data_IF_466198714164
#
_entry.id   IF_466198714164
#
_cell.length_a   1.000
_cell.length_b   1.000
_cell.length_c   1.000
_cell.angle_alpha   90.00
_cell.angle_beta   90.00
_cell.angle_gamma   90.00
#
_symmetry.space_group_name_H-M   'P 1'
#
loop_
_entity.id
_entity.type
_entity.pdbx_description
1 polymer ?
#
# COMPACT_ATOMS: atom_id res chain seq x y z
N UNK A 1 51.27 25.87 -6.68
CA UNK A 1 50.42 26.25 -5.31
C UNK A 1 50.13 24.88 -4.74
N UNK A 2 50.84 25.03 -3.78
CA UNK A 2 51.24 23.88 -2.85
C UNK A 2 50.10 23.75 -1.80
N UNK A 3 49.03 22.80 -1.61
CA UNK A 3 48.59 22.84 -0.29
C UNK A 3 49.20 21.60 0.66
N UNK A 4 48.67 22.02 2.05
CA UNK A 4 49.88 21.19 3.30
C UNK A 4 48.94 19.98 2.90
N UNK A 5 49.32 18.83 3.43
CA UNK A 5 48.96 17.35 3.66
C UNK A 5 48.60 17.79 5.12
N UNK A 6 47.98 17.92 5.99
CA UNK A 6 46.91 17.26 6.93
C UNK A 6 46.44 16.03 7.05
N UNK A 7 47.64 14.56 7.55
CA UNK A 7 46.82 13.49 7.70
C UNK A 7 45.94 14.07 9.27
N UNK A 8 45.09 14.40 9.33
CA UNK A 8 44.03 14.51 10.62
C UNK A 8 43.39 13.13 10.58
N UNK A 9 43.56 12.00 11.90
CA UNK A 9 42.42 10.61 12.10
C UNK A 9 41.40 11.70 12.76
N UNK A 10 40.80 12.64 11.98
CA UNK A 10 39.22 13.44 12.54
C UNK A 10 38.08 12.39 12.67
N UNK A 11 37.21 12.03 13.93
CA UNK A 11 36.45 11.48 14.18
C UNK A 11 35.23 12.44 13.44
N UNK A 12 34.62 12.00 12.41
CA UNK A 12 33.49 13.23 12.07
C UNK A 12 32.26 13.51 12.87
N UNK A 13 32.03 14.47 13.05
CA UNK A 13 30.82 14.80 14.24
C UNK A 13 29.36 14.69 13.43
N UNK A 14 28.66 14.29 13.68
CA UNK A 14 27.61 14.40 13.04
C UNK A 14 26.37 15.43 12.29
N UNK A 15 27.08 16.45 12.89
CA UNK A 15 26.77 18.26 12.03
C UNK A 15 27.76 18.39 10.67
N UNK A 16 28.65 17.72 10.50
CA UNK A 16 29.97 17.80 9.51
C UNK A 16 28.51 16.92 8.33
N UNK A 17 28.31 15.70 8.57
CA UNK A 17 28.02 14.82 7.88
C UNK A 17 26.96 15.32 6.94
N UNK A 18 25.65 15.52 7.82
CA UNK A 18 24.52 17.03 7.58
C UNK A 18 24.91 18.23 6.54
N UNK A 19 25.83 18.52 6.69
CA UNK A 19 26.89 19.77 5.92
C UNK A 19 26.54 18.93 4.42
N UNK A 20 27.89 18.04 4.08
CA UNK A 20 28.01 18.11 2.69
C UNK A 20 26.64 16.72 2.48
N UNK A 21 25.83 16.45 2.96
CA UNK A 21 24.58 15.68 2.52
C UNK A 21 23.60 16.43 2.20
N UNK A 22 23.40 17.71 2.72
CA UNK A 22 23.14 18.62 2.42
C UNK A 22 23.08 19.08 0.90
N UNK A 23 24.31 19.79 0.66
CA UNK A 23 24.75 20.06 -0.23
C UNK A 23 24.09 18.92 -1.70
N UNK A 24 24.70 17.04 -1.97
CA UNK A 24 24.20 16.74 -2.66
C UNK A 24 22.58 16.04 -2.75
N UNK A 25 21.77 16.39 -1.45
CA UNK A 25 20.87 16.60 -1.65
C UNK A 25 19.64 17.65 -2.43
N UNK A 26 20.55 18.81 -2.08
CA UNK A 26 19.86 19.90 -2.97
C UNK A 26 20.28 19.80 -4.30
N UNK A 27 21.49 18.98 -4.82
CA UNK A 27 22.22 19.07 -6.57
C UNK A 27 21.50 17.78 -7.44
N UNK A 28 21.28 16.57 -6.77
CA UNK A 28 20.76 15.35 -7.22
C UNK A 28 19.87 14.75 -6.87
N UNK A 29 19.22 15.13 -6.15
CA UNK A 29 17.86 14.38 -5.13
C UNK A 29 16.32 14.94 -5.33
N UNK A 30 15.90 14.70 -6.91
CA UNK A 30 14.81 15.27 -6.86
C UNK A 30 13.65 14.73 -6.42
N UNK A 31 12.90 14.99 -5.36
CA UNK A 31 12.08 14.91 -4.24
C UNK A 31 11.59 13.52 -4.26
N UNK A 32 11.75 12.43 -4.82
CA UNK A 32 11.66 10.76 -4.72
C UNK A 32 13.15 9.73 -4.86
N UNK A 33 13.11 9.41 -3.47
CA UNK A 33 14.01 8.40 -3.65
C UNK A 33 13.45 7.19 -3.66
N UNK A 34 13.57 5.58 -4.28
CA UNK A 34 13.41 4.48 -3.86
C UNK A 34 15.14 4.04 -3.97
N UNK A 35 15.17 3.42 -2.98
CA UNK A 35 16.37 2.25 -2.63
C UNK A 35 16.09 0.98 -3.32
N UNK A 36 16.32 0.75 -4.62
CA UNK A 36 15.83 -0.94 -5.38
C UNK A 36 16.20 -2.02 -4.76
N UNK A 37 17.44 -2.04 -4.18
CA UNK A 37 18.02 -3.08 -2.98
C UNK A 37 19.31 -2.36 -2.39
N UNK A 38 19.64 -3.60 -0.98
CA UNK A 38 21.06 -3.14 -0.36
C UNK A 38 21.75 -2.85 -0.57
N UNK A 39 22.62 -3.03 -1.57
CA UNK A 39 23.58 -2.65 -2.85
C UNK A 39 23.45 -1.40 -2.89
N UNK A 40 22.44 -1.20 -3.66
CA UNK A 40 21.52 0.53 -3.59
C UNK A 40 22.27 1.56 -2.46
N UNK A 41 21.77 1.16 -1.11
CA UNK A 41 21.81 1.81 -0.02
C UNK A 41 22.74 1.47 0.21
N UNK A 42 24.24 0.71 0.18
CA UNK A 42 25.38 0.30 0.04
C UNK A 42 26.28 1.70 -0.85
N UNK A 43 25.54 1.78 -1.95
CA UNK A 43 26.20 2.27 -3.18
C UNK A 43 25.91 3.91 -3.14
N UNK A 44 25.05 4.69 -2.26
CA UNK A 44 25.05 5.49 -1.72
C UNK A 44 26.19 5.88 -0.87
N UNK A 45 27.34 5.45 -1.51
CA UNK A 45 28.79 6.09 -1.49
C UNK A 45 28.99 7.46 -2.14
N UNK A 46 28.90 8.05 -1.35
CA UNK A 46 29.36 9.57 -1.85
C UNK A 46 30.68 9.57 -2.10
N UNK A 47 31.07 9.65 -2.99
CA UNK A 47 32.47 9.86 -3.34
C UNK A 47 32.64 10.90 -2.68
N UNK A 48 33.44 11.62 -1.43
CA UNK A 48 33.99 12.15 -1.07
C UNK A 48 35.50 12.38 -1.26
N UNK A 49 36.32 12.60 -1.57
CA UNK A 49 38.04 12.39 -2.11
C UNK A 49 38.44 11.77 -0.70
N UNK A 50 39.28 10.80 -1.13
CA UNK A 50 40.78 10.18 -1.57
C UNK A 50 41.03 10.01 0.13
N UNK A 51 40.64 8.95 0.57
CA UNK A 51 41.26 8.05 1.84
C UNK A 51 40.66 7.39 2.27
N UNK A 52 40.62 5.97 2.15
CA UNK A 52 39.84 4.47 3.05
C UNK A 52 38.03 4.92 3.60
N UNK A 53 37.45 4.92 2.88
CA UNK A 53 36.07 4.52 3.47
C UNK A 53 35.98 3.69 4.31
N UNK A 54 35.06 3.42 5.46
CA UNK A 54 34.99 3.05 6.97
C UNK A 54 33.55 2.16 6.24
N UNK A 55 33.66 0.45 6.35
CA UNK A 55 32.23 -0.21 6.10
C UNK A 55 30.97 0.75 6.67
N UNK A 56 30.19 0.77 6.14
CA UNK A 56 28.75 1.67 6.81
C UNK A 56 28.25 0.26 7.53
N UNK A 57 28.91 0.50 9.02
CA UNK A 57 28.16 -0.46 9.92
C UNK A 57 26.51 -0.77 9.53
N UNK A 58 25.95 -1.76 9.07
CA UNK A 58 24.70 -2.69 9.04
C UNK A 58 23.53 -1.38 8.57
N UNK A 59 22.36 -1.73 7.81
CA UNK A 59 21.37 -1.44 7.10
C UNK A 59 20.83 -0.23 8.21
N UNK A 60 20.63 -0.97 8.90
CA UNK A 60 19.53 -0.36 10.70
C UNK A 60 20.13 1.40 10.95
N UNK A 61 21.68 1.17 11.11
CA UNK A 61 22.31 3.07 11.10
C UNK A 61 22.02 3.56 9.82
N UNK A 62 22.24 2.75 8.69
CA UNK A 62 21.85 3.34 7.38
C UNK A 62 20.74 4.27 7.15
N UNK A 63 19.33 3.68 7.69
CA UNK A 63 18.02 3.90 7.57
C UNK A 63 17.58 5.21 8.04
N UNK A 64 17.95 5.48 9.26
CA UNK A 64 17.75 6.30 10.70
C UNK A 64 18.82 8.08 10.34
N UNK A 65 20.00 7.37 9.50
CA UNK A 65 20.70 8.07 9.23
C UNK A 65 20.68 8.80 7.62
N UNK A 66 20.04 8.14 7.07
CA UNK A 66 19.33 9.05 5.60
C UNK A 66 17.85 9.70 5.72
N UNK A 67 17.03 9.34 6.49
CA UNK A 67 16.00 9.71 7.37
C UNK A 67 16.36 11.10 8.18
N UNK A 68 17.57 11.38 8.83
CA UNK A 68 17.94 12.36 9.28
C UNK A 68 18.43 13.26 8.24
N UNK A 69 19.48 12.44 7.47
CA UNK A 69 20.04 13.62 6.70
C UNK A 69 19.34 14.14 5.45
N UNK A 70 17.86 13.54 5.17
CA UNK A 70 17.13 14.17 4.48
C UNK A 70 15.62 14.46 4.97
N UNK A 71 16.02 16.24 6.06
CA UNK A 71 14.26 16.66 6.73
C UNK A 71 13.36 17.14 5.91
N UNK A 72 14.04 17.23 4.78
CA UNK A 72 12.87 17.53 4.01
C UNK A 72 12.00 16.22 2.78
N UNK A 73 12.57 14.82 3.07
CA UNK A 73 12.01 14.03 2.25
C UNK A 73 10.32 13.83 2.70
N UNK A 74 9.61 13.77 1.50
CA UNK A 74 7.99 13.95 1.23
C UNK A 74 8.17 12.01 1.45
N UNK A 75 8.27 11.65 0.48
CA UNK A 75 8.53 10.29 -0.33
C UNK A 75 8.92 8.97 0.54
N UNK A 76 8.76 7.61 1.31
CA UNK A 76 9.86 7.17 1.67
C UNK A 76 9.41 5.90 0.77
N UNK A 77 10.54 5.13 -0.44
CA UNK A 77 9.92 4.21 -0.85
C UNK A 77 11.36 3.07 -0.40
N UNK A 78 10.50 2.02 -0.23
CA UNK A 78 11.89 1.17 0.12
C UNK A 78 11.76 -0.23 -0.61
N UNK A 79 12.22 -1.14 -1.12
CA UNK A 79 12.06 -1.95 -2.23
C UNK A 79 13.05 -3.25 -1.31
N UNK A 80 12.44 -4.68 -1.08
CA UNK A 80 12.69 -5.46 -0.67
C UNK A 80 13.57 -5.44 0.50
N UNK A 81 14.05 -5.40 1.63
CA UNK A 81 14.71 -4.69 2.32
C UNK A 81 14.98 -5.76 3.39
N UNK A 82 16.30 -6.22 3.43
CA UNK A 82 16.93 -7.24 3.90
C UNK A 82 17.86 -6.90 5.07
N UNK A 83 17.78 -7.44 6.10
CA UNK A 83 18.45 -6.55 7.18
C UNK A 83 19.59 -8.06 7.43
N UNK A 84 20.74 -7.82 7.13
CA UNK A 84 22.20 -8.80 7.15
C UNK A 84 22.03 -9.29 8.54
N UNK A 85 21.76 -8.60 9.57
CA UNK A 85 21.87 -8.91 11.06
C UNK A 85 20.59 -8.71 12.16
N UNK A 86 20.24 -10.10 12.52
CA UNK A 86 19.42 -9.92 13.89
C UNK A 86 20.32 -9.54 14.83
N UNK A 87 19.02 -9.65 15.75
CA UNK A 87 18.31 -8.41 15.79
C UNK A 87 18.53 -7.36 16.38
N UNK A 88 17.46 -6.53 16.01
CA UNK A 88 17.92 -4.66 16.35
C UNK A 88 17.82 -4.85 17.82
N UNK A 89 18.97 -4.11 18.41
CA UNK A 89 19.37 -3.64 20.14
C UNK A 89 18.37 -3.04 20.56
N UNK A 90 17.91 -2.51 21.45
CA UNK A 90 17.08 -1.50 22.36
C UNK A 90 17.98 -0.36 22.15
N UNK A 91 19.07 -0.22 22.02
CA UNK A 91 19.93 0.95 21.66
C UNK A 91 19.62 1.56 20.42
N UNK A 92 19.66 0.98 19.27
CA UNK A 92 19.41 1.20 17.30
C UNK A 92 18.07 2.14 17.64
N UNK A 93 17.08 1.47 18.49
CA UNK A 93 15.93 1.62 18.42
C UNK A 93 15.87 2.68 19.17
N UNK A 94 16.59 2.84 20.34
CA UNK A 94 16.41 4.19 21.17
C UNK A 94 16.94 5.42 20.74
N UNK A 95 18.62 5.17 19.22
CA UNK A 95 18.60 6.23 18.66
C UNK A 95 17.86 6.89 17.46
N UNK A 96 17.39 5.63 16.97
CA UNK A 96 16.11 6.28 15.90
C UNK A 96 14.92 6.84 16.39
N UNK A 97 14.62 7.31 18.07
CA UNK A 97 13.65 8.53 18.68
C UNK A 97 14.40 10.08 18.91
N UNK A 98 15.61 9.96 18.34
CA UNK A 98 16.44 11.29 18.35
C UNK A 98 16.37 11.95 16.81
N UNK A 99 15.92 11.31 15.84
CA UNK A 99 15.99 11.94 14.70
C UNK A 99 14.94 13.07 14.61
N UNK A 100 15.74 14.10 13.50
CA UNK A 100 14.92 15.17 13.65
C UNK A 100 13.19 15.08 12.90
N UNK A 101 12.42 15.71 13.21
CA UNK A 101 10.77 15.68 12.49
C UNK A 101 11.41 15.43 11.33
N UNK A 102 10.30 14.49 10.80
CA UNK A 102 10.64 13.98 8.79
C UNK A 102 9.74 14.46 9.08
N UNK A 103 9.46 14.92 7.29
CA UNK A 103 8.15 15.79 6.40
C UNK A 103 7.63 14.67 5.71
N UNK A 104 7.99 13.19 5.89
CA UNK A 104 7.55 11.97 4.89
C UNK A 104 5.95 12.08 5.57
N UNK A 105 5.56 12.69 4.08
CA UNK A 105 3.94 12.34 3.79
C UNK A 105 3.34 10.82 3.35
N UNK A 106 4.33 9.76 2.44
CA UNK A 106 4.18 8.85 1.39
C UNK A 106 4.92 7.81 2.07
N UNK A 107 4.56 6.76 2.50
CA UNK A 107 5.50 5.83 2.83
C UNK A 107 5.03 4.26 1.96
N UNK A 108 6.08 4.26 1.39
CA UNK A 108 5.60 2.97 0.59
C UNK A 108 6.98 1.51 1.08
N UNK A 109 5.99 -0.05 1.21
CA UNK A 109 7.13 -1.21 1.07
C UNK A 109 6.03 -1.47 -0.20
N UNK A 110 7.56 -2.04 -0.97
CA UNK A 110 7.37 -3.25 -2.29
C UNK A 110 8.56 -4.29 -2.11
N UNK A 111 7.59 -5.64 -2.41
CA UNK A 111 8.24 -6.68 -2.82
C UNK A 111 8.80 -6.68 -4.24
N UNK A 112 9.95 -7.15 -4.53
CA UNK A 112 9.60 -7.04 -6.17
C UNK A 112 9.49 -8.90 -6.62
N UNK A 113 9.44 -9.24 -5.60
CA UNK A 113 9.25 -11.00 -5.91
C UNK A 113 8.26 -11.77 -5.36
N UNK A 114 6.82 -12.61 -6.32
CA UNK A 114 6.19 -13.25 -6.10
C UNK A 114 6.22 -14.29 -5.17
N UNK A 115 7.08 -14.56 -4.18
CA UNK A 115 7.24 -15.30 -3.00
C UNK A 115 6.21 -14.88 -2.12
N UNK A 116 5.76 -15.42 -1.87
CA UNK A 116 4.38 -15.66 -0.62
C UNK A 116 5.65 -16.39 1.01
N UNK A 117 6.97 -16.30 -0.08
CA UNK A 117 7.73 -16.75 1.73
C UNK A 117 7.66 -15.50 2.60
N UNK A 118 7.40 -15.43 3.38
CA UNK A 118 7.92 -14.23 4.92
C UNK A 118 9.09 -13.94 5.06
N UNK A 119 10.00 -13.02 4.69
CA UNK A 119 11.10 -12.80 4.91
C UNK A 119 11.33 -12.03 6.12
N UNK A 120 12.58 -12.82 6.94
CA UNK A 120 13.10 -12.58 8.46
C UNK A 120 13.20 -10.70 8.59
N UNK A 121 13.62 -10.26 7.29
CA UNK A 121 14.00 -9.11 7.40
C UNK A 121 12.32 -8.20 7.13
N UNK A 122 11.52 -8.52 6.82
CA UNK A 122 10.31 -7.81 6.67
C UNK A 122 9.41 -7.62 8.12
N UNK A 123 9.50 -8.55 8.68
CA UNK A 123 8.93 -8.61 9.78
C UNK A 123 9.77 -7.75 11.19
N UNK A 124 11.21 -7.45 11.06
CA UNK A 124 11.99 -6.86 11.91
C UNK A 124 11.71 -5.73 11.56
N UNK A 125 11.32 -5.09 10.14
CA UNK A 125 11.35 -3.64 9.37
C UNK A 125 10.00 -3.01 10.28
N UNK A 126 9.09 -4.14 9.92
CA UNK A 126 7.49 -3.84 10.59
C UNK A 126 7.92 -3.52 12.24
N UNK A 127 8.15 -4.23 13.14
CA UNK A 127 8.47 -4.89 14.44
C UNK A 127 9.22 -3.03 14.78
N UNK A 128 10.34 -2.89 14.08
CA UNK A 128 11.05 -1.46 13.58
C UNK A 128 10.30 -0.36 13.98
N UNK A 129 9.34 -0.34 12.79
CA UNK A 129 8.48 1.25 12.52
C UNK A 129 7.44 1.03 13.50
N UNK A 130 6.77 -0.28 14.32
CA UNK A 130 6.10 -0.09 15.42
C UNK A 130 6.59 0.25 16.83
N UNK A 131 8.09 -0.08 16.89
CA UNK A 131 8.65 -0.14 18.38
C UNK A 131 8.96 1.94 18.51
N UNK A 132 9.60 1.64 16.91
CA UNK A 132 9.78 3.68 17.17
C UNK A 132 8.51 4.25 17.35
N UNK A 133 7.62 4.19 16.54
CA UNK A 133 5.66 4.94 16.66
C UNK A 133 5.42 4.74 18.30
N UNK A 134 5.35 3.43 18.53
CA UNK A 134 4.31 3.26 19.72
C UNK A 134 5.06 3.66 21.17
N UNK A 135 5.60 4.78 21.17
CA UNK A 135 6.14 5.38 22.73
C UNK A 135 5.40 6.28 22.80
N UNK A 136 4.37 6.76 23.11
CA UNK A 136 3.58 7.94 24.07
C UNK A 136 5.07 7.97 24.79
N UNK A 137 5.64 8.98 25.22
CA UNK A 137 6.06 9.37 26.03
C UNK A 137 5.52 9.85 26.61
N UNK A 138 5.74 8.40 28.13
CA UNK A 138 4.76 8.85 29.72
C UNK A 138 4.64 10.78 30.18
N UNK A 139 5.61 11.13 29.76
CA UNK A 139 5.31 12.49 30.49
C UNK A 139 4.40 13.59 30.15
N UNK A 140 3.18 13.61 30.86
CA UNK A 140 2.38 14.13 30.50
C UNK A 140 2.64 15.75 29.76
N UNK A 141 2.61 15.80 27.89
CA UNK A 141 2.74 17.35 27.41
C UNK A 141 3.03 18.56 28.18
N UNK A 142 4.17 18.58 28.74
CA UNK A 142 4.06 20.12 29.42
C UNK A 142 4.75 21.37 28.08
N UNK A 143 5.55 20.83 27.46
CA UNK A 143 6.14 21.61 26.51
C UNK A 143 5.76 21.32 25.25
N UNK A 144 5.14 22.39 24.41
CA UNK A 144 4.52 22.78 23.02
C UNK A 144 6.02 21.83 21.99
N UNK A 145 6.81 21.85 22.44
CA UNK A 145 7.97 21.53 21.59
C UNK A 145 8.08 20.09 21.82
N UNK A 146 7.65 19.14 22.39
CA UNK A 146 8.14 17.52 22.65
C UNK A 146 8.27 16.73 20.99
N UNK A 147 8.89 16.13 20.79
CA UNK A 147 9.01 16.00 19.38
C UNK A 147 8.07 14.93 18.67
N UNK A 148 7.41 15.29 17.77
CA UNK A 148 6.80 14.38 17.42
C UNK A 148 6.80 12.99 16.46
N UNK A 149 6.25 12.03 17.20
CA UNK A 149 7.04 10.78 16.32
C UNK A 149 7.11 10.41 15.10
N UNK A 150 8.66 10.21 14.64
CA UNK A 150 9.24 10.51 12.97
C UNK A 150 8.05 9.66 12.09
N UNK A 151 7.20 8.88 12.08
CA UNK A 151 6.02 8.55 10.94
C UNK A 151 4.64 8.89 11.34
N UNK A 152 4.60 10.39 12.14
CA UNK A 152 3.44 11.22 12.24
C UNK A 152 3.30 11.92 11.17
N UNK A 153 3.66 12.18 10.04
CA UNK A 153 3.63 12.92 9.21
C UNK A 153 3.03 12.10 7.85
N UNK A 154 2.97 10.53 8.40
CA UNK A 154 2.70 9.79 6.99
C UNK A 154 1.09 9.88 6.56
N UNK A 155 0.68 10.38 5.87
CA UNK A 155 -0.87 9.71 5.24
C UNK A 155 -0.87 9.44 4.55
N UNK A 156 -0.20 8.10 3.42
CA UNK A 156 -0.30 7.71 2.57
C UNK A 156 0.77 6.49 2.93
N UNK A 157 -0.06 5.56 2.98
CA UNK A 157 0.68 4.08 3.04
C UNK A 157 0.87 2.92 1.16
N UNK A 158 1.67 2.86 0.85
CA UNK A 158 1.47 2.18 -0.24
C UNK A 158 2.19 0.51 -0.03
N UNK A 159 1.77 -0.72 0.15
CA UNK A 159 1.70 -1.78 -0.02
C UNK A 159 1.73 -2.48 -1.42
N UNK A 160 2.40 -3.16 -1.92
CA UNK A 160 3.00 -4.12 -2.64
C UNK A 160 3.33 -5.21 -2.70
N UNK A 161 2.70 -6.61 -2.77
CA UNK A 161 3.62 -8.05 -2.74
C UNK A 161 4.41 -8.01 -1.04
N UNK A 162 3.32 -8.16 -0.59
CA UNK A 162 3.73 -8.08 1.16
C UNK A 162 2.96 -8.88 1.72
N UNK A 163 4.01 -9.97 2.34
CA UNK A 163 3.73 -10.75 3.69
C UNK A 163 3.56 -10.57 4.86
N UNK A 164 1.93 -10.54 5.86
CA UNK A 164 2.58 -10.52 7.15
C UNK A 164 2.82 -11.60 7.48
N UNK A 165 3.73 -11.64 9.03
CA UNK A 165 3.48 -12.67 10.20
C UNK A 165 1.88 -13.26 10.14
N UNK A 166 1.22 -12.22 10.77
CA UNK A 166 -0.64 -11.85 11.25
C UNK A 166 -0.74 -10.54 11.00
N UNK A 167 -2.07 -10.71 10.90
CA UNK A 167 -2.64 -9.64 11.26
C UNK A 167 -2.59 -8.57 12.37
N UNK A 168 -2.46 -8.66 13.53
CA UNK A 168 -1.73 -8.07 14.35
C UNK A 168 -0.70 -7.36 14.44
N UNK A 169 0.51 -8.47 13.25
CA UNK A 169 1.61 -7.58 12.94
C UNK A 169 1.24 -6.15 11.84
N UNK A 170 0.31 -6.82 11.27
CA UNK A 170 0.15 -5.12 10.33
C UNK A 170 -1.09 -4.03 11.01
N UNK A 171 -1.64 -5.24 11.97
CA UNK A 171 -2.62 -3.72 12.63
C UNK A 171 -1.50 -2.62 13.49
N UNK A 172 -0.49 -3.39 14.15
CA UNK A 172 0.74 -2.34 15.05
C UNK A 172 1.33 -1.73 13.83
N UNK A 173 1.71 -2.32 12.24
CA UNK A 173 1.99 -0.69 11.50
C UNK A 173 1.04 0.11 10.98
N UNK A 174 -0.11 -0.05 11.45
CA UNK A 174 -1.01 0.82 11.43
C UNK A 174 -1.40 1.40 12.39
N UNK A 175 -1.24 1.02 13.50
CA UNK A 175 -0.89 1.87 14.62
C UNK A 175 0.28 2.92 14.45
N UNK A 176 1.29 1.96 13.84
CA UNK A 176 2.47 2.87 13.93
C UNK A 176 2.53 4.39 12.86
N UNK A 177 1.33 4.89 12.20
CA UNK A 177 0.89 5.96 11.45
C UNK A 177 -0.31 6.73 12.13
N UNK A 178 0.07 7.61 12.76
CA UNK A 178 -1.79 8.15 13.48
C UNK A 178 -2.45 9.05 12.35
N UNK A 179 -1.46 9.44 11.45
CA UNK A 179 -1.85 10.77 10.52
C UNK A 179 -2.41 9.61 9.28
N UNK A 180 -2.75 8.70 9.31
CA UNK A 180 -2.48 7.86 8.44
C UNK A 180 -4.29 8.50 7.61
N UNK A 181 -4.34 8.24 6.23
CA UNK A 181 -5.62 9.15 5.71
C UNK A 181 -5.58 7.92 4.50
N UNK A 182 -5.03 7.54 3.95
CA UNK A 182 -4.87 6.49 2.73
C UNK A 182 -3.91 5.13 2.73
N UNK A 183 -4.31 4.15 2.45
CA UNK A 183 -4.08 2.94 2.22
C UNK A 183 -4.10 2.37 0.97
N UNK A 184 -3.50 2.44 0.30
CA UNK A 184 -3.53 1.77 -1.03
C UNK A 184 -2.62 0.13 -1.08
N UNK A 185 -2.73 -0.93 -1.50
CA UNK A 185 -2.42 -1.96 -2.24
C UNK A 185 -2.62 -2.29 -3.30
N UNK A 186 -1.29 -2.05 -3.83
CA UNK A 186 -0.95 -2.05 -5.25
C UNK A 186 -0.27 -3.41 -5.76
N UNK A 187 -0.47 -4.23 -5.05
CA UNK A 187 -0.50 -6.00 -5.29
C UNK A 187 -0.38 -6.55 -4.32
N UNK A 188 -0.67 -8.05 -4.12
CA UNK A 188 -0.99 -9.08 -3.22
C UNK A 188 -0.52 -8.42 -1.84
N UNK A 189 -1.88 -8.70 -0.42
CA UNK A 189 -1.12 -9.05 0.56
C UNK A 189 -1.85 -10.04 1.17
N UNK A 190 -1.07 -11.04 1.80
CA UNK A 190 -0.68 -12.04 2.61
C UNK A 190 -1.00 -12.13 4.03
N UNK A 191 -1.59 -13.05 4.86
CA UNK A 191 -1.34 -13.05 6.50
C UNK A 191 -0.74 -14.62 6.00
N UNK A 192 0.27 -14.92 6.84
CA UNK A 192 1.24 -16.34 6.94
C UNK A 192 0.08 -16.89 8.68
N UNK A 193 -0.28 -16.41 9.50
CA UNK A 193 -1.19 -16.11 10.16
C UNK A 193 -2.44 -15.26 10.74
N UNK A 194 -2.95 -16.64 10.00
CA UNK A 194 -5.30 -15.49 9.74
C UNK A 194 -5.54 -15.71 11.77
N UNK A 195 -6.71 -14.77 11.40
CA UNK A 195 -7.42 -14.41 12.72
C UNK A 195 -6.41 -13.62 13.62
N UNK A 196 -7.64 -12.93 14.06
CA UNK A 196 -6.68 -11.86 15.74
C UNK A 196 -7.27 -12.17 16.86
N UNK A 197 -6.80 -11.40 17.56
CA UNK A 197 -7.60 -11.17 19.22
C UNK A 197 -7.38 -9.62 18.99
N UNK A 198 -8.60 -8.71 19.32
CA UNK A 198 -8.58 -7.40 19.39
C UNK A 198 -7.47 -6.99 20.57
N UNK A 199 -7.56 -7.64 21.29
CA UNK A 199 -6.70 -7.68 22.47
C UNK A 199 -5.10 -7.29 22.30
N UNK A 200 -4.56 -7.86 21.46
CA UNK A 200 -3.60 -7.79 21.20
C UNK A 200 -3.13 -7.14 20.23
N UNK A 201 -3.93 -6.28 19.54
CA UNK A 201 -3.68 -4.42 19.48
C UNK A 201 -3.96 -3.88 20.52
N UNK A 202 -2.54 -3.22 20.27
CA UNK A 202 -2.21 -2.27 21.54
C UNK A 202 -3.61 -1.33 21.63
N UNK A 203 -4.39 -1.23 22.63
CA UNK A 203 -5.21 -0.42 23.32
C UNK A 203 -5.35 0.80 22.90
N UNK A 204 -4.17 1.03 23.89
CA UNK A 204 -3.86 2.75 23.53
C UNK A 204 -2.95 3.66 22.27
N UNK A 205 -2.95 2.63 21.11
CA UNK A 205 -2.28 3.45 20.30
C UNK A 205 -3.21 3.04 19.39
N UNK A 206 -4.16 4.27 19.07
CA UNK A 206 -5.59 4.10 18.47
C UNK A 206 -5.53 3.89 17.12
N UNK A 207 -6.09 3.11 16.61
CA UNK A 207 -6.46 2.64 15.17
C UNK A 207 -6.64 4.08 14.38
N UNK A 208 -5.75 4.03 13.55
CA UNK A 208 -5.68 5.55 12.66
C UNK A 208 -6.67 5.96 12.62
N UNK A 209 -6.81 7.05 13.66
CA UNK A 209 -8.65 8.21 13.01
C UNK A 209 -8.77 8.22 12.06
N UNK A 210 -7.67 8.71 11.12
CA UNK A 210 -7.47 9.76 10.00
C UNK A 210 -8.41 8.80 9.17
N UNK A 211 -7.94 7.40 8.74
CA UNK A 211 -7.79 6.55 7.72
C UNK A 211 -9.49 6.24 6.72
N UNK A 212 -9.23 7.06 5.53
CA UNK A 212 -10.56 7.46 4.88
C UNK A 212 -10.78 7.19 4.02
N UNK A 213 -9.65 6.54 3.38
CA UNK A 213 -9.47 5.61 1.93
C UNK A 213 -8.81 4.47 1.82
N UNK A 214 -9.59 3.56 1.10
CA UNK A 214 -8.43 2.33 0.77
C UNK A 214 -8.62 2.24 -0.46
N UNK A 215 -7.71 1.75 -0.86
CA UNK A 215 -7.54 1.13 -2.56
C UNK A 215 -6.77 0.21 -2.95
N UNK A 216 -7.80 -0.76 -3.49
CA UNK A 216 -7.15 -2.10 -4.11
C UNK A 216 -6.57 -2.29 -5.19
N UNK A 217 -5.51 -2.00 -5.57
CA UNK A 217 -5.28 -2.35 -6.92
C UNK A 217 -4.41 -3.26 -7.41
N UNK A 218 -4.23 -3.56 -8.76
CA UNK A 218 -3.84 -4.36 -9.63
C UNK A 218 -3.31 -5.71 -8.91
N UNK A 219 -4.95 -6.28 -9.81
CA UNK A 219 -4.54 -7.78 -9.26
C UNK A 219 -4.60 -8.47 -7.53
N UNK A 220 -5.26 -7.37 -6.67
CA UNK A 220 -5.09 -7.46 -5.62
C UNK A 220 -5.63 -8.48 -4.93
N UNK A 221 -6.75 -8.57 -5.89
CA UNK A 221 -8.07 -9.66 -5.12
C UNK A 221 -7.83 -11.33 -6.01
N UNK A 222 -7.42 -11.20 -7.12
CA UNK A 222 -7.22 -12.36 -7.95
C UNK A 222 -5.44 -13.30 -7.47
N UNK A 223 -4.72 -12.53 -6.91
CA UNK A 223 -3.34 -12.70 -6.29
C UNK A 223 -3.48 -13.02 -4.85
N UNK A 224 -4.00 -12.29 -4.19
CA UNK A 224 -4.52 -12.37 -2.56
C UNK A 224 -5.11 -13.62 -2.35
N UNK A 225 -4.42 -13.99 -0.88
CA UNK A 225 -5.29 -15.31 -0.57
C UNK A 225 -6.78 -14.75 -0.24
N UNK A 226 -7.77 -15.49 -0.66
CA UNK A 226 -8.96 -14.94 -0.06
C UNK A 226 -9.30 -14.97 1.12
N UNK A 227 -8.69 -15.84 2.54
CA UNK A 227 -8.79 -15.60 3.82
C UNK A 227 -7.91 -14.54 4.11
N UNK A 228 -7.00 -14.03 3.55
CA UNK A 228 -6.10 -13.14 3.90
C UNK A 228 -7.17 -11.50 3.57
N UNK A 229 -7.81 -11.22 2.19
CA UNK A 229 -8.63 -10.88 2.50
C UNK A 229 -9.71 -10.30 3.55
N UNK A 230 -10.28 -11.85 3.66
CA UNK A 230 -11.67 -11.70 5.05
C UNK A 230 -11.01 -11.28 6.19
N UNK A 231 -9.61 -11.50 6.67
CA UNK A 231 -9.07 -10.95 7.63
C UNK A 231 -8.65 -9.12 7.84
N UNK A 232 -8.03 -8.82 6.43
CA UNK A 232 -7.95 -7.61 6.24
C UNK A 232 -9.57 -6.56 6.54
N UNK A 233 -10.73 -7.35 6.03
CA UNK A 233 -12.03 -6.96 5.99
C UNK A 233 -12.25 -6.87 7.88
N UNK A 234 -12.26 -8.45 8.30
CA UNK A 234 -11.92 -8.41 9.65
C UNK A 234 -11.48 -7.45 10.48
N UNK A 235 -10.47 -7.31 10.61
CA UNK A 235 -9.52 -5.79 11.07
C UNK A 235 -10.15 -4.45 11.00
N UNK A 236 -10.44 -4.29 9.68
CA UNK A 236 -11.44 -3.01 9.54
C UNK A 236 -12.53 -2.88 10.00
N UNK A 237 -13.61 -3.92 9.78
CA UNK A 237 -15.12 -3.80 10.87
C UNK A 237 -14.78 -3.89 12.43
N UNK A 238 -13.74 -4.91 13.17
CA UNK A 238 -12.93 -5.06 14.28
C UNK A 238 -13.04 -3.84 15.01
N UNK A 239 -12.13 -2.75 14.21
CA UNK A 239 -11.02 -1.91 14.76
C UNK A 239 -11.86 -0.58 14.46
N UNK A 240 -13.53 -0.72 13.84
CA UNK A 240 -14.08 0.68 13.38
C UNK A 240 -13.42 1.29 12.36
N UNK A 241 -12.62 1.06 11.83
CA UNK A 241 -11.83 1.35 10.51
C UNK A 241 -12.96 1.81 9.43
N UNK A 242 -13.94 0.66 9.08
CA UNK A 242 -15.21 0.61 8.17
C UNK A 242 -16.19 1.80 8.80
N UNK A 243 -16.05 1.73 9.56
CA UNK A 243 -17.13 3.26 9.74
C UNK A 243 -16.62 4.73 9.64
N UNK A 244 -15.53 4.98 9.33
CA UNK A 244 -14.74 5.90 8.44
C UNK A 244 -14.19 5.91 7.31
N UNK A 245 -14.45 4.65 6.51
CA UNK A 245 -14.04 5.04 5.28
C UNK A 245 -15.22 5.55 4.65
N UNK A 246 -14.45 6.51 3.84
CA UNK A 246 -15.35 7.78 3.00
C UNK A 246 -15.01 7.23 1.19
N UNK A 247 -13.68 6.48 0.94
CA UNK A 247 -13.39 6.18 -0.64
C UNK A 247 -13.22 4.87 -0.62
N UNK A 248 -13.27 3.94 -0.89
CA UNK A 248 -13.14 2.40 -1.37
C UNK A 248 -13.05 2.36 -3.06
N UNK A 249 -11.64 2.34 -3.26
CA UNK A 249 -11.33 1.80 -4.65
C UNK A 249 -11.39 0.47 -4.48
N UNK A 250 -12.10 -0.21 -5.59
CA UNK A 250 -11.41 -2.08 -6.00
C UNK A 250 -11.60 -2.44 -7.26
N UNK A 251 -10.43 -3.40 -7.94
CA UNK A 251 -10.74 -3.94 -8.82
C UNK A 251 -10.69 -5.17 -8.59
N UNK A 252 -12.38 -5.32 -8.83
CA UNK A 252 -12.65 -6.70 -8.91
C UNK A 252 -12.17 -7.41 -10.14
N UNK A 253 -12.19 -8.64 -9.46
CA UNK A 253 -11.57 -9.88 -10.66
C UNK A 253 -12.05 -10.20 -11.56
N UNK A 254 -11.05 -10.32 -12.33
CA UNK A 254 -11.19 -10.47 -14.22
C UNK A 254 -11.96 -11.95 -14.37
N UNK A 255 -12.71 -12.19 -13.45
CA UNK A 255 -13.92 -13.11 -14.05
C UNK A 255 -14.31 -12.81 -14.90
N UNK A 256 -14.65 -13.80 -15.85
CA UNK A 256 -14.93 -14.12 -17.22
C UNK A 256 -16.65 -13.75 -16.55
N UNK A 257 -17.25 -12.37 -17.36
CA UNK A 257 -18.24 -12.17 -17.05
C UNK A 257 -20.05 -13.01 -16.31
N UNK A 258 -19.87 -12.75 -14.93
CA UNK A 258 -20.67 -13.48 -14.22
C UNK A 258 -21.20 -14.86 -13.90
N UNK A 259 -20.33 -15.38 -12.97
CA UNK A 259 -20.64 -16.73 -12.74
C UNK A 259 -19.96 -17.41 -11.32
N UNK A 260 -18.97 -17.08 -10.81
CA UNK A 260 -18.92 -17.02 -9.50
C UNK A 260 -18.00 -15.91 -8.95
N UNK A 261 -18.69 -15.06 -7.87
CA UNK A 261 -17.86 -14.03 -7.08
C UNK A 261 -16.85 -14.70 -6.37
N UNK A 262 -15.73 -14.19 -5.80
CA UNK A 262 -14.90 -15.08 -5.39
C UNK A 262 -15.27 -14.76 -3.93
N UNK A 263 -14.08 -15.59 -3.07
CA UNK A 263 -14.39 -15.58 -1.37
C UNK A 263 -13.58 -14.05 -1.00
N UNK A 264 -12.65 -12.90 -2.09
CA UNK A 264 -12.17 -12.14 -1.65
C UNK A 264 -13.72 -11.12 -2.10
N UNK A 265 -14.38 -11.19 -2.92
CA UNK A 265 -15.14 -10.34 -3.51
C UNK A 265 -16.43 -10.50 -2.62
N UNK A 266 -17.06 -11.60 -2.01
CA UNK A 266 -17.63 -11.65 -1.07
C UNK A 266 -17.09 -10.65 0.34
N UNK A 267 -15.89 -10.76 1.00
CA UNK A 267 -15.26 -9.79 2.12
C UNK A 267 -15.28 -8.47 1.64
N UNK A 268 -15.02 -8.38 0.38
CA UNK A 268 -15.09 -6.62 0.07
C UNK A 268 -16.67 -6.34 0.12
N UNK A 269 -17.59 -6.79 -0.26
CA UNK A 269 -18.70 -6.79 -0.35
C UNK A 269 -19.18 -6.66 1.25
N UNK A 270 -18.65 -7.35 2.15
CA UNK A 270 -18.82 -7.23 3.11
C UNK A 270 -18.37 -5.88 4.09
N UNK A 271 -17.21 -5.35 3.98
CA UNK A 271 -16.94 -3.97 3.70
C UNK A 271 -17.38 -3.14 3.41
N UNK A 272 -17.63 -2.99 2.22
CA UNK A 272 -18.76 -1.83 1.02
C UNK A 272 -19.87 -1.97 2.13
N UNK A 273 -20.35 -2.88 2.46
CA UNK A 273 -22.16 -2.70 3.39
C UNK A 273 -21.32 -2.45 4.83
N UNK A 274 -20.49 -2.74 5.62
CA UNK A 274 -20.36 -2.14 6.87
C UNK A 274 -19.92 -1.02 7.00
N UNK A 275 -19.43 -0.23 5.82
CA UNK A 275 -18.77 1.32 5.72
C UNK A 275 -20.14 1.97 5.46
N UNK A 276 -21.33 1.31 5.49
CA UNK A 276 -22.50 2.05 5.31
C UNK A 276 -23.00 3.60 5.01
N UNK A 277 -23.49 4.39 6.24
CA UNK A 277 -23.28 5.43 5.71
C UNK A 277 -22.18 6.32 5.87
N UNK A 278 -20.78 5.58 5.66
CA UNK A 278 -19.63 6.53 5.64
C UNK A 278 -18.94 7.12 4.42
N UNK A 279 -19.78 5.62 3.69
CA UNK A 279 -18.78 5.73 2.11
C UNK A 279 -19.34 6.86 1.44
N UNK A 280 -18.66 7.40 0.69
CA UNK A 280 -19.29 8.48 -0.22
C UNK A 280 -18.81 8.35 -1.60
N UNK A 281 -17.59 7.81 -1.81
CA UNK A 281 -17.26 7.60 -2.98
C UNK A 281 -16.81 5.43 -3.17
N UNK A 282 -17.22 4.98 -3.78
CA UNK A 282 -17.39 3.60 -4.05
C UNK A 282 -16.66 4.14 -5.89
N UNK A 283 -15.03 3.02 -6.26
CA UNK A 283 -15.16 3.28 -7.66
C UNK A 283 -14.79 2.03 -7.74
N UNK A 284 -15.20 1.05 -8.80
CA UNK A 284 -14.76 -0.39 -9.51
C UNK A 284 -14.29 -0.10 -11.11
N UNK A 285 -13.16 -0.68 -10.91
CA UNK A 285 -12.16 -0.75 -12.08
C UNK A 285 -12.04 -1.88 -12.44
N UNK A 286 -12.55 -2.04 -13.59
CA UNK A 286 -12.62 -3.38 -14.46
C UNK A 286 -11.44 -3.51 -15.77
N UNK A 287 -10.86 -2.48 -16.20
CA UNK A 287 -10.22 -1.88 -16.98
C UNK A 287 -9.00 -3.02 -17.52
N UNK A 288 -8.39 -3.64 -16.09
CA UNK A 288 -7.19 -4.68 -17.47
C UNK A 288 -7.80 -5.86 -17.62
N UNK A 289 -8.57 -6.13 -17.88
CA UNK A 289 -8.85 -7.24 -18.47
C UNK A 289 -8.54 -8.26 -19.71
N UNK A 290 -8.19 -7.04 -20.83
CA UNK A 290 -8.31 -7.25 -22.18
C UNK A 290 -6.34 -7.10 -23.24
N UNK A 291 -5.91 -6.39 -21.89
CA UNK A 291 -4.43 -6.42 -22.94
C UNK A 291 -3.65 -7.92 -22.77
N UNK A 292 -3.84 -8.50 -21.86
CA UNK A 292 -3.04 -9.49 -22.27
C UNK A 292 -3.43 -10.55 -23.28
N UNK A 293 -4.32 -10.48 -24.19
CA UNK A 293 -4.94 -10.90 -25.11
C UNK A 293 -3.90 -10.02 -26.32
N UNK A 294 -2.42 -10.50 -26.34
CA UNK A 294 -1.58 -10.73 -27.68
C UNK A 294 -1.87 -11.74 -28.22
N UNK A 295 -3.34 -11.99 -28.57
CA UNK A 295 -3.78 -13.15 -29.74
C UNK A 295 -3.40 -11.89 -31.01
N UNK A 296 -2.56 -12.95 -31.57
CA UNK A 296 -2.46 -12.46 -33.23
C UNK A 296 -3.73 -11.86 -33.96
N UNK A 297 -3.56 -10.88 -34.51
CA UNK A 297 -4.62 -10.47 -35.88
C UNK A 297 -5.00 -11.59 -36.42
N UNK A 298 -6.07 -12.47 -36.10
CA UNK A 298 -6.62 -13.44 -37.47
C UNK A 298 -7.54 -12.23 -38.45
N UNK A 299 -6.80 -11.60 -39.12
CA UNK A 299 -7.46 -11.07 -39.75
C UNK A 299 -8.69 -11.73 -40.66
N UNK A 300 -9.75 -11.74 -40.27
CA UNK A 300 -10.87 -12.54 -40.82
C UNK A 300 -11.24 -11.67 -42.12
N UNK A 301 -10.87 -11.64 -43.54
CA UNK A 301 -11.23 -11.40 -44.93
C UNK A 301 -12.58 -12.10 -45.03
N UNK A 302 -13.12 -11.19 -44.68
CA UNK A 302 -14.62 -11.05 -45.09
C UNK A 302 -15.12 -10.50 -47.05
N UNK A 303 -14.91 -11.57 -47.76
CA UNK A 303 -15.23 -11.31 -48.89
C UNK A 303 -16.63 -10.70 -49.40
N UNK A 304 -17.01 -10.33 -50.39
CA UNK A 304 -18.69 -9.81 -50.80
C UNK A 304 -19.43 -10.65 -51.09
N UNK A 305 -20.47 -11.31 -50.13
CA UNK A 305 -21.73 -11.77 -50.89
C UNK A 305 -22.80 -11.34 -50.70
N UNK A 306 -23.37 -10.41 -51.80
CA UNK A 306 -25.05 -10.32 -51.16
C UNK A 306 -26.00 -11.29 -50.76
N UNK A 307 -27.33 -10.98 -50.19
CA UNK A 307 -27.92 -11.97 -49.51
C UNK A 307 -28.11 -11.34 -48.66
N UNK A 308 -29.38 -10.48 -48.42
CA UNK A 308 -29.82 -9.95 -47.62
C UNK A 308 -31.34 -10.84 -46.98
N UNK A 309 -30.91 -11.67 -45.84
CA UNK A 309 -31.52 -12.32 -44.76
C UNK A 309 -31.92 -12.07 -43.42
N UNK A 310 -32.97 -11.33 -42.90
CA UNK A 310 -33.37 -11.03 -41.67
C UNK A 310 -32.93 -12.07 -40.67
N UNK A 311 -31.71 -11.97 -40.13
CA UNK A 311 -31.23 -12.75 -39.22
C UNK A 311 -31.92 -11.52 -38.07
N UNK A 312 -33.20 -11.55 -37.30
CA UNK A 312 -33.56 -11.51 -36.18
C UNK A 312 -33.27 -12.68 -35.18
N UNK A 313 -31.73 -12.20 -34.77
CA UNK A 313 -31.19 -12.89 -33.69
C UNK A 313 -31.96 -12.60 -31.90
N UNK A 314 -32.67 -13.53 -31.85
CA UNK A 314 -33.95 -13.54 -30.40
C UNK A 314 -33.34 -13.46 -29.47
N UNK A 315 -32.56 -12.24 -28.95
CA UNK A 315 -32.28 -12.28 -27.31
C UNK A 315 -33.45 -12.41 -26.50
N UNK A 316 -33.65 -13.95 -26.38
CA UNK A 316 -34.62 -14.34 -25.87
C UNK A 316 -33.98 -15.20 -24.39
N UNK A 317 -33.59 -14.32 -23.26
CA UNK A 317 -33.65 -15.35 -22.14
C UNK A 317 -31.62 -15.28 -21.61
N UNK A 318 -31.67 -14.79 -20.95
CA UNK A 318 -30.18 -14.74 -20.04
C UNK A 318 -30.61 -14.01 -18.70
N UNK A 319 -31.91 -14.00 -18.60
CA UNK A 319 -32.73 -12.79 -17.66
C UNK A 319 -33.03 -13.69 -15.87
N UNK A 320 -32.37 -14.94 -15.64
CA UNK A 320 -32.36 -15.81 -15.02
C UNK A 320 -31.57 -16.42 -13.85
N UNK A 321 -29.98 -15.86 -14.36
CA UNK A 321 -29.38 -16.60 -13.41
C UNK A 321 -28.21 -15.69 -12.49
N UNK A 322 -28.01 -14.24 -13.00
CA UNK A 322 -27.55 -13.14 -12.61
C UNK A 322 -28.64 -12.13 -11.38
N UNK A 323 -28.88 -12.92 -10.25
CA UNK A 323 -29.62 -12.26 -8.99
C UNK A 323 -29.08 -11.76 -7.73
N UNK A 324 -27.07 -12.28 -7.70
CA UNK A 324 -26.53 -11.01 -7.17
C UNK A 324 -26.01 -10.35 -7.57
N UNK A 325 -26.21 -9.12 -6.95
CA UNK A 325 -25.32 -7.78 -7.00
C UNK A 325 -23.97 -8.44 -6.35
N UNK A 326 -23.19 -7.66 -7.15
CA UNK A 326 -21.86 -7.64 -7.02
C UNK A 326 -21.48 -6.93 -5.66
N UNK A 327 -22.11 -5.72 -5.08
CA UNK A 327 -21.93 -5.14 -4.02
C UNK A 327 -23.42 -4.50 -3.92
N UNK A 328 -24.07 -4.47 -2.92
CA UNK A 328 -25.14 -4.56 -1.34
C UNK A 328 -24.85 -3.00 -1.34
N UNK A 329 -25.34 -2.01 -2.17
CA UNK A 329 -25.19 -0.36 -1.29
C UNK A 329 -26.83 -0.51 -0.78
N UNK A 330 -27.68 -1.35 -0.36
CA UNK A 330 -28.44 -1.23 0.18
C UNK A 330 -29.07 -0.09 1.68
N UNK A 331 -27.82 -0.73 2.38
CA UNK A 331 -27.43 0.15 3.29
C UNK A 331 -26.73 1.68 3.36
N UNK A 332 -26.38 1.71 2.02
CA UNK A 332 -25.64 2.90 1.48
C UNK A 332 -26.65 4.24 1.64
N UNK A 333 -26.74 5.15 2.26
CA UNK A 333 -27.64 6.52 2.05
C UNK A 333 -26.71 7.64 1.85
N UNK A 334 -25.33 7.54 1.96
CA UNK A 334 -24.35 8.84 2.11
C UNK A 334 -23.38 8.77 0.65
N UNK A 335 -23.82 7.51 -0.24
CA UNK A 335 -22.97 7.34 -1.70
C UNK A 335 -23.15 9.25 -2.39
N UNK A 336 -22.22 9.56 -2.96
CA UNK A 336 -22.48 11.14 -3.50
C UNK A 336 -21.93 10.79 -4.65
N UNK A 337 -20.69 9.35 -5.26
CA UNK A 337 -19.78 9.36 -6.47
C UNK A 337 -19.98 7.49 -6.12
N UNK A 338 -20.31 7.10 -7.59
CA UNK A 338 -20.00 5.73 -7.83
C UNK A 338 -19.14 5.87 -8.98
N UNK A 339 -18.24 5.97 -9.19
CA UNK A 339 -17.64 5.59 -10.33
C UNK A 339 -17.34 3.89 -10.82
N UNK A 340 -17.76 3.52 -12.14
CA UNK A 340 -17.67 1.87 -13.20
C UNK A 340 -17.28 2.27 -14.24
N UNK A 341 -16.33 1.83 -14.56
CA UNK A 341 -15.08 1.85 -15.64
C UNK A 341 -15.32 0.04 -16.30
N UNK A 342 -15.92 0.68 -17.07
CA UNK A 342 -16.77 -0.70 -18.04
C UNK A 342 -15.76 -0.92 -19.65
N UNK A 343 -15.05 -2.12 -19.30
CA UNK A 343 -14.42 -2.30 -20.24
C UNK A 343 -15.54 -2.77 -21.91
N UNK A 344 -15.84 -1.57 -23.05
CA UNK A 344 -16.69 -2.20 -23.91
C UNK A 344 -16.05 -3.19 -25.00
N UNK A 345 -16.11 -4.05 -25.29
CA UNK A 345 -15.97 -4.86 -26.72
C UNK A 345 -16.87 -4.50 -27.61
N UNK A 346 -16.89 -5.65 -28.94
CA UNK A 346 -17.74 -4.70 -29.96
C UNK A 346 -18.69 -5.99 -29.77
N UNK A 347 -18.03 -6.94 -28.87
CA UNK A 347 -18.83 -8.54 -28.66
C UNK A 347 -20.14 -8.33 -27.24
N UNK A 348 -19.78 -7.47 -26.40
CA UNK A 348 -20.63 -6.83 -24.97
C UNK A 348 -21.05 -5.79 -25.00
N UNK A 349 -20.94 -4.81 -26.26
CA UNK A 349 -21.70 -3.57 -26.23
C UNK A 349 -23.65 -3.69 -26.48
N UNK A 350 -23.57 -4.44 -26.83
CA UNK A 350 -25.76 -4.55 -26.45
C UNK A 350 -25.42 -5.08 -25.13
N UNK A 351 -24.66 -5.60 -24.83
CA UNK A 351 -25.50 -5.98 -23.26
C UNK A 351 -24.87 -5.34 -21.91
N UNK A 352 -24.47 -4.05 -22.09
CA UNK A 352 -23.45 -3.04 -21.14
C UNK A 352 -24.78 -2.58 -20.06
N UNK A 353 -26.11 -1.95 -20.72
CA UNK A 353 -26.73 -1.87 -19.58
C UNK A 353 -27.66 -2.89 -18.64
N UNK A 354 -27.37 -3.99 -19.15
CA UNK A 354 -28.07 -5.02 -18.11
C UNK A 354 -26.61 -5.64 -17.24
N UNK A 355 -25.34 -5.87 -17.58
CA UNK A 355 -23.97 -5.59 -16.52
C UNK A 355 -23.82 -4.64 -15.35
N UNK A 356 -24.66 -3.49 -15.79
CA UNK A 356 -24.14 -2.38 -14.68
C UNK A 356 -25.31 -2.43 -13.58
N UNK A 357 -26.60 -2.74 -14.08
CA UNK A 357 -27.84 -2.91 -13.24
C UNK A 357 -27.30 -4.17 -12.62
N UNK A 358 -26.80 -4.99 -13.16
CA UNK A 358 -26.57 -6.54 -12.06
C UNK A 358 -25.32 -6.19 -10.90
N UNK A 359 -24.37 -5.48 -11.50
CA UNK A 359 -23.41 -5.11 -10.52
C UNK A 359 -23.88 -4.58 -9.14
N UNK A 360 -24.64 -3.43 -8.95
CA UNK A 360 -25.87 -2.93 -8.13
C UNK A 360 -26.90 -3.02 -7.43
N UNK A 361 -26.73 -3.66 -6.55
CA UNK A 361 -28.68 -3.74 -5.46
C UNK A 361 -28.92 -2.32 -5.28
N UNK A 362 -30.02 -2.40 -5.39
CA UNK A 362 -30.97 -1.19 -5.07
C UNK A 362 -31.61 -1.54 -3.71
N UNK A 363 -32.06 -0.95 -2.88
CA UNK A 363 -32.98 -1.17 -1.96
C UNK A 363 -34.88 -1.23 -3.07
N UNK A 364 -35.32 -2.14 -2.76
CA UNK A 364 -37.02 -2.23 -3.74
C UNK A 364 -37.90 -0.87 -3.50
#
# INVERSE_FOLDING_TARGET
MVWPRKASTTRWNDAEWCAEFRLMTHECLSWDMGLKSTEEVECIKVDISGNKMRRWRGPQRTLGRLVCALPCLKVLTLYDVRFSHQPLDASAISRFRLLPRTKIETFSLYRLHNVSVLTPSFVELVDLIAAVSNRKCPCPARDPTQPCPIWSGVRVLHLSGVTFPSVTTFARLLCAFPALETLQFMSTCTFVKHGFDLRDIPAHSGVPSGLVAVELEFDFDTRSDPRSVADLVDLFVATGISDRLRHIHVRPSPGPLLRVTTESDVSLNRLVRHCGHSLHHLDLDTHQFWQTGIGKDVSLHIGPSAGASHMMVSIKFLQSACTAPYFDLSENTCLIRLDLRVNVTRDNASYLCTSVIEVLSYPK
#
